data_IF_198807507758
#
_entry.id   IF_198807507758
#
_cell.length_a   1.000
_cell.length_b   1.000
_cell.length_c   1.000
_cell.angle_alpha   90.00
_cell.angle_beta   90.00
_cell.angle_gamma   90.00
#
_symmetry.space_group_name_H-M   'P 1'
#
loop_
_entity.id
_entity.type
_entity.pdbx_description
1 polymer ?
#
# COMPACT_ATOMS: atom_id res chain seq x y z
N UNK A 1 0.95 6.43 -9.34
CA UNK A 1 1.69 8.12 -8.90
C UNK A 1 2.83 7.72 -8.47
N UNK A 2 2.96 6.59 -7.73
CA UNK A 2 4.47 6.55 -6.98
C UNK A 2 5.45 5.98 -8.00
N UNK A 3 5.08 5.17 -8.79
CA UNK A 3 6.17 4.49 -9.66
C UNK A 3 6.73 6.19 -10.98
N UNK A 4 5.69 6.91 -11.15
CA UNK A 4 5.95 8.39 -11.59
C UNK A 4 7.19 8.66 -11.07
N UNK A 5 6.78 9.33 -9.94
CA UNK A 5 7.74 9.60 -9.05
C UNK A 5 8.87 9.52 -8.76
N UNK A 6 9.31 7.66 -8.42
CA UNK A 6 10.38 6.73 -8.75
C UNK A 6 11.16 7.11 -10.07
N UNK A 7 10.23 7.27 -10.58
CA UNK A 7 10.94 7.40 -12.22
C UNK A 7 11.37 8.81 -12.45
N UNK A 8 10.63 9.96 -11.98
CA UNK A 8 11.32 11.59 -11.82
C UNK A 8 12.56 11.25 -11.21
N UNK A 9 12.24 11.00 -9.92
CA UNK A 9 13.33 10.64 -8.95
C UNK A 9 15.06 10.10 -9.84
N UNK A 10 14.91 9.31 -10.65
CA UNK A 10 16.01 8.30 -11.21
C UNK A 10 16.73 8.95 -12.32
N UNK A 11 15.46 9.86 -12.85
CA UNK A 11 15.69 10.68 -14.17
C UNK A 11 16.56 11.68 -14.03
N UNK A 12 16.34 12.34 -12.57
CA UNK A 12 16.93 13.62 -11.98
C UNK A 12 18.33 13.44 -11.62
N UNK A 13 18.85 12.09 -11.86
CA UNK A 13 20.29 11.60 -10.93
C UNK A 13 20.82 12.64 -10.26
N UNK A 14 20.12 12.65 -9.14
CA UNK A 14 21.21 13.15 -8.04
C UNK A 14 22.00 12.74 -7.28
N UNK A 15 22.98 14.01 -7.68
CA UNK A 15 24.56 12.80 -7.03
C UNK A 15 24.96 13.78 -5.81
N UNK A 16 25.06 12.58 -4.56
CA UNK A 16 25.31 13.37 -3.37
C UNK A 16 26.89 12.60 -3.15
N UNK A 17 27.57 13.22 -2.80
CA UNK A 17 28.97 12.74 -2.27
C UNK A 17 29.23 12.81 -0.55
N UNK A 18 29.66 11.31 -0.34
CA UNK A 18 29.52 11.11 1.30
C UNK A 18 31.31 10.91 1.52
N UNK A 19 32.33 11.68 2.21
CA UNK A 19 33.55 11.58 2.37
C UNK A 19 34.34 11.81 1.66
N UNK A 20 35.16 10.81 1.55
CA UNK A 20 36.00 10.80 -0.32
C UNK A 20 35.33 10.07 -1.48
N UNK A 21 34.11 10.04 -1.15
CA UNK A 21 33.68 9.36 -2.60
C UNK A 21 32.91 10.35 -2.64
N UNK A 22 32.84 10.83 -4.16
CA UNK A 22 31.62 11.85 -4.92
C UNK A 22 31.44 11.33 -6.15
N UNK A 23 30.20 11.80 -6.77
CA UNK A 23 29.48 11.09 -7.53
C UNK A 23 28.26 10.13 -7.42
N UNK A 24 28.43 9.76 -6.10
CA UNK A 24 27.00 8.62 -5.99
C UNK A 24 25.76 9.00 -6.05
N UNK A 25 25.36 7.94 -7.12
CA UNK A 25 24.16 8.02 -7.89
C UNK A 25 22.83 8.18 -7.02
N UNK A 26 21.83 8.61 -6.49
CA UNK A 26 20.46 7.96 -5.76
C UNK A 26 19.65 7.52 -6.68
N UNK A 27 19.75 6.22 -6.59
CA UNK A 27 18.87 5.27 -7.29
C UNK A 27 17.59 4.38 -6.71
N UNK A 28 16.68 5.26 -6.40
CA UNK A 28 15.35 4.48 -6.49
C UNK A 28 14.85 3.36 -6.77
N UNK A 29 15.35 2.08 -6.56
CA UNK A 29 15.29 0.82 -6.45
C UNK A 29 14.01 0.35 -5.96
N UNK A 30 13.09 -0.57 -6.98
CA UNK A 30 11.89 -0.98 -6.34
C UNK A 30 11.61 -2.47 -6.57
N UNK A 31 11.81 -3.23 -5.89
CA UNK A 31 11.72 -5.12 -5.91
C UNK A 31 10.27 -5.26 -6.52
N UNK A 32 9.62 -5.95 -7.35
CA UNK A 32 8.42 -6.03 -7.64
C UNK A 32 7.90 -7.16 -6.97
N UNK A 33 8.63 -8.26 -6.22
CA UNK A 33 8.22 -8.66 -5.37
C UNK A 33 8.17 -8.54 -4.07
N UNK A 34 8.31 -7.54 -3.35
CA UNK A 34 7.94 -6.96 -2.34
C UNK A 34 6.53 -6.20 -2.65
N UNK A 35 6.36 -5.52 -3.59
CA UNK A 35 4.93 -4.97 -3.89
C UNK A 35 3.95 -6.06 -3.84
N UNK A 36 4.09 -6.78 -4.45
CA UNK A 36 3.13 -8.19 -4.77
C UNK A 36 2.97 -8.85 -3.14
N UNK A 37 3.96 -9.20 -2.27
CA UNK A 37 4.26 -9.35 -1.10
C UNK A 37 3.20 -8.05 -0.36
N UNK A 38 3.45 -6.97 -0.28
CA UNK A 38 2.54 -6.05 0.47
C UNK A 38 1.11 -5.82 -0.11
N UNK A 39 1.12 -5.91 -1.25
CA UNK A 39 -0.33 -5.86 -1.66
C UNK A 39 -1.16 -7.29 -1.28
N UNK A 40 -0.25 -7.86 -1.64
CA UNK A 40 -1.55 -9.23 -0.95
C UNK A 40 -2.02 -9.50 0.38
N UNK A 41 -0.92 -9.09 1.16
CA UNK A 41 -0.89 -8.94 2.86
C UNK A 41 -2.08 -8.09 2.98
N UNK A 42 -2.10 -6.58 2.28
CA UNK A 42 -3.23 -5.73 2.52
C UNK A 42 -4.67 -6.23 2.00
N UNK A 43 -4.76 -6.66 0.80
CA UNK A 43 -5.79 -7.43 0.67
C UNK A 43 -6.59 -8.78 1.54
N UNK A 44 -5.62 -9.42 1.82
CA UNK A 44 -5.81 -10.17 2.99
C UNK A 44 -6.44 -10.34 4.04
N UNK A 45 -5.66 -9.11 4.91
CA UNK A 45 -6.41 -8.09 6.11
C UNK A 45 -7.49 -7.39 5.80
N UNK A 46 -7.62 -6.70 4.87
CA UNK A 46 -8.34 -6.22 4.85
C UNK A 46 -9.78 -6.94 4.08
N UNK A 47 -10.11 -8.00 3.39
CA UNK A 47 -10.82 -8.94 3.04
C UNK A 47 -11.48 -9.58 5.10
N UNK A 48 -9.93 -10.02 5.54
CA UNK A 48 -10.73 -10.26 6.95
C UNK A 48 -11.57 -9.50 8.06
N UNK A 49 -10.91 -8.15 8.00
CA UNK A 49 -11.85 -6.74 8.71
C UNK A 49 -12.99 -6.77 8.66
N UNK A 50 -13.31 -6.54 6.77
CA UNK A 50 -14.42 -6.54 6.55
C UNK A 50 -15.73 -7.86 6.25
N UNK A 51 -15.10 -8.72 6.54
CA UNK A 51 -15.81 -10.02 6.71
C UNK A 51 -16.69 -10.27 7.86
N UNK A 52 -15.94 -10.18 9.15
CA UNK A 52 -16.64 -9.90 10.23
C UNK A 52 -17.78 -9.07 10.36
N UNK A 53 -17.83 -8.00 10.18
CA UNK A 53 -18.96 -7.21 10.01
C UNK A 53 -20.09 -7.49 8.93
N UNK A 54 -19.49 -7.99 7.93
CA UNK A 54 -20.53 -7.95 6.84
C UNK A 54 -21.12 -9.46 7.45
N UNK A 55 -20.87 -10.15 7.55
CA UNK A 55 -21.31 -11.83 8.37
C UNK A 55 -22.49 -11.84 9.45
N UNK A 56 -22.18 -10.32 10.37
CA UNK A 56 -23.20 -9.87 11.58
C UNK A 56 -24.01 -9.52 10.88
N UNK A 57 -24.00 -8.42 9.71
CA UNK A 57 -25.17 -7.89 9.15
C UNK A 57 -25.45 -8.84 8.39
N UNK A 58 -25.28 -9.62 7.24
CA UNK A 58 -26.24 -10.75 6.91
C UNK A 58 -27.19 -11.57 7.50
N UNK A 59 -26.79 -11.60 8.98
CA UNK A 59 -28.00 -12.26 9.45
C UNK A 59 -29.13 -11.69 10.36
N UNK A 60 -29.18 -10.16 10.37
CA UNK A 60 -29.73 -9.55 11.06
C UNK A 60 -31.08 -9.74 10.35
N UNK A 61 -32.28 -9.70 11.03
CA UNK A 61 -33.40 -9.58 10.48
C UNK A 61 -34.01 -8.12 10.28
N UNK A 62 -34.42 -7.93 8.82
CA UNK A 62 -35.17 -6.96 8.25
C UNK A 62 -35.84 -5.64 9.32
N UNK A 63 -36.40 -6.23 10.05
CA UNK A 63 -37.05 -5.28 11.11
C UNK A 63 -36.24 -4.91 12.09
N UNK A 64 -35.58 -5.36 13.06
CA UNK A 64 -34.48 -5.21 13.99
C UNK A 64 -33.69 -4.17 13.44
N UNK A 65 -33.38 -4.15 11.97
CA UNK A 65 -32.79 -2.96 11.55
C UNK A 65 -33.26 -1.98 11.16
N UNK A 66 -34.36 -1.80 11.56
CA UNK A 66 -35.66 -0.71 10.95
C UNK A 66 -36.00 0.07 12.42
N UNK A 67 -36.11 -0.82 13.50
CA UNK A 67 -36.42 -0.14 14.73
C UNK A 67 -35.68 0.68 15.27
N UNK A 68 -34.56 1.01 14.65
CA UNK A 68 -33.65 2.23 15.67
C UNK A 68 -34.13 3.59 15.02
N UNK A 69 -35.08 3.74 15.22
CA UNK A 69 -35.11 5.68 15.51
C UNK A 69 -36.17 5.55 16.87
#
# INVERSE_FOLDING_TARGET
>A
LGVIILWGINAAKFTFNFGMQTGIILSASLVPSDLWGVSAIVILVSVVASLQPALRASRMEPIDALRHV
#
